data_IF_894099985544
#
_entry.id   IF_894099985544
#
_cell.length_a   1.000
_cell.length_b   1.000
_cell.length_c   1.000
_cell.angle_alpha   90.00
_cell.angle_beta   90.00
_cell.angle_gamma   90.00
#
_symmetry.space_group_name_H-M   'P 1'
#
loop_
_entity.id
_entity.type
_entity.pdbx_description
1 polymer ?
#
# COMPACT_ATOMS: atom_id res chain seq x y z
N UNK A 1 5.94 -35.33 0.65
CA UNK A 1 6.09 -33.73 -0.36
C UNK A 1 4.26 -33.38 -0.38
N UNK A 2 3.85 -32.63 0.40
CA UNK A 2 2.64 -32.42 0.20
C UNK A 2 2.27 -31.10 -1.03
N UNK A 3 1.25 -31.77 -1.50
CA UNK A 3 0.79 -30.84 -2.99
C UNK A 3 0.53 -29.74 -2.69
N UNK A 4 0.90 -28.70 -2.96
CA UNK A 4 0.38 -27.15 -2.13
C UNK A 4 -0.40 -26.74 -3.46
N UNK A 5 0.10 -27.33 -4.21
CA UNK A 5 -0.56 -26.78 -5.76
C UNK A 5 -2.38 -26.96 -5.97
N UNK A 6 -3.35 -27.74 -5.50
CA UNK A 6 -4.54 -28.70 -5.20
C UNK A 6 -5.50 -27.71 -5.19
N UNK A 7 -5.72 -26.77 -4.42
CA UNK A 7 -6.15 -25.46 -4.07
C UNK A 7 -6.32 -24.13 -4.03
N UNK A 8 -6.11 -23.52 -4.99
CA UNK A 8 -5.60 -21.95 -4.51
C UNK A 8 -6.80 -21.59 -4.17
N UNK A 9 -6.77 -21.16 -2.31
CA UNK A 9 -7.83 -20.68 -1.86
C UNK A 9 -6.95 -19.45 -1.14
N UNK A 10 -7.84 -18.40 -0.91
CA UNK A 10 -7.63 -17.02 0.02
C UNK A 10 -6.15 -17.12 1.05
N UNK A 11 -6.91 -18.07 2.15
CA UNK A 11 -6.02 -18.60 3.48
C UNK A 11 -4.89 -18.98 2.75
N UNK A 12 -4.32 -19.84 2.33
CA UNK A 12 -3.26 -20.26 1.77
C UNK A 12 -2.10 -19.10 0.40
N UNK A 13 -3.34 -18.12 0.30
CA UNK A 13 -2.17 -16.68 -0.28
C UNK A 13 -1.93 -16.21 0.28
N UNK A 14 -2.59 -16.00 1.57
CA UNK A 14 -2.21 -14.20 2.39
C UNK A 14 -1.40 -15.92 3.58
N UNK A 15 -1.41 -16.67 3.94
CA UNK A 15 -0.14 -17.57 4.38
C UNK A 15 0.86 -17.48 3.36
N UNK A 16 1.18 -17.35 2.14
CA UNK A 16 2.28 -17.36 1.36
C UNK A 16 2.64 -15.75 1.46
N UNK A 17 1.73 -14.56 1.51
CA UNK A 17 2.09 -13.01 1.59
C UNK A 17 2.83 -13.01 2.78
N UNK A 18 2.40 -13.58 3.57
CA UNK A 18 2.76 -13.26 4.78
C UNK A 18 4.12 -13.49 5.63
N UNK A 19 4.20 -14.69 4.86
CA UNK A 19 5.97 -15.18 4.85
C UNK A 19 7.14 -14.67 3.95
N UNK A 20 6.67 -14.22 2.51
CA UNK A 20 7.73 -14.42 1.27
C UNK A 20 6.90 -12.64 0.95
N UNK A 21 6.63 -12.16 0.96
CA UNK A 21 6.61 -10.32 1.01
C UNK A 21 6.63 -9.92 1.64
N UNK A 22 7.39 -8.56 1.73
CA UNK A 22 7.42 -7.52 2.63
C UNK A 22 6.62 -6.10 2.69
N UNK A 23 6.53 -5.33 3.48
CA UNK A 23 5.38 -5.02 3.86
C UNK A 23 4.91 -3.92 2.19
N UNK A 24 6.18 -3.77 1.89
CA UNK A 24 6.19 -2.28 0.66
C UNK A 24 5.44 -3.21 -0.40
N UNK A 25 5.63 -4.60 -0.77
CA UNK A 25 5.48 -5.23 -1.68
C UNK A 25 3.90 -5.85 -1.45
N UNK A 26 3.55 -5.96 -0.11
CA UNK A 26 1.88 -6.12 0.46
C UNK A 26 0.96 -4.47 0.01
N UNK A 27 1.34 -4.09 0.26
CA UNK A 27 1.06 -2.51 -0.21
C UNK A 27 0.63 -2.31 -1.79
N UNK A 28 1.91 -2.40 -2.10
CA UNK A 28 1.26 -2.46 -4.01
C UNK A 28 0.75 -3.78 -4.52
N UNK A 29 0.38 -5.12 -3.86
CA UNK A 29 -0.43 -5.84 -4.17
C UNK A 29 -1.79 -5.32 -4.18
N UNK A 30 -2.05 -4.56 -3.04
CA UNK A 30 -3.40 -4.50 -2.49
C UNK A 30 -3.66 -3.13 -3.89
N UNK A 31 -2.73 -2.43 -4.22
CA UNK A 31 -2.79 -1.52 -5.02
C UNK A 31 -3.26 -2.02 -6.54
N UNK A 32 -2.78 -2.76 -6.73
CA UNK A 32 -2.60 -3.24 -8.05
C UNK A 32 -4.16 -3.82 -7.86
N UNK A 33 -4.50 -5.08 -6.84
CA UNK A 33 -5.64 -5.42 -6.58
C UNK A 33 -7.07 -4.83 -6.98
N UNK A 34 -6.93 -3.56 -6.25
CA UNK A 34 -8.12 -2.39 -6.24
C UNK A 34 -7.53 -1.75 -7.81
N UNK A 35 -6.98 -1.21 -8.46
CA UNK A 35 -6.63 -0.59 -9.66
C UNK A 35 -7.50 -1.96 -10.66
N UNK A 36 -6.97 -3.23 -10.87
CA UNK A 36 -7.89 -4.27 -11.49
C UNK A 36 -9.42 -4.29 -11.22
N UNK A 37 -9.78 -4.33 -9.77
CA UNK A 37 -11.38 -4.25 -9.47
C UNK A 37 -12.13 -3.20 -10.38
N UNK A 38 -11.18 -1.97 -10.03
CA UNK A 38 -12.11 -0.82 -10.30
C UNK A 38 -11.96 -0.43 -12.56
N UNK A 39 -10.76 -0.95 -13.00
CA UNK A 39 -10.99 -0.86 -13.97
C UNK A 39 -11.12 -1.72 -14.85
N UNK A 40 -11.93 -2.82 -14.03
CA UNK A 40 -12.09 -3.84 -14.81
C UNK A 40 -11.14 -4.65 -15.70
N UNK A 41 -9.78 -4.91 -14.81
CA UNK A 41 -8.77 -5.39 -15.69
C UNK A 41 -8.16 -6.31 -14.61
N UNK A 42 -7.14 -7.25 -15.41
CA UNK A 42 -6.29 -8.13 -14.26
C UNK A 42 -5.45 -7.34 -13.48
N UNK A 43 -5.21 -8.28 -12.19
CA UNK A 43 -3.74 -7.76 -11.60
C UNK A 43 -2.41 -7.89 -12.31
N UNK A 44 -2.02 -9.34 -13.17
CA UNK A 44 -1.37 -9.14 -13.86
C UNK A 44 -1.19 -7.76 -15.14
N UNK A 45 -2.21 -7.52 -15.26
CA UNK A 45 -2.42 -6.10 -16.53
C UNK A 45 -1.18 -4.70 -15.65
N UNK A 46 -2.20 -4.59 -14.38
CA UNK A 46 -2.07 -4.11 -13.49
C UNK A 46 -0.32 -3.52 -13.02
N UNK A 47 -0.18 -5.09 -12.87
CA UNK A 47 1.84 -5.28 -12.26
C UNK A 47 2.26 -4.79 -13.72
N UNK A 48 2.00 -5.00 -15.20
CA UNK A 48 2.95 -4.73 -16.38
C UNK A 48 2.90 -3.12 -16.17
N UNK A 49 1.34 -2.92 -16.52
CA UNK A 49 1.21 -1.43 -16.73
C UNK A 49 2.10 -0.71 -15.74
N UNK A 50 2.19 -0.58 -14.74
CA UNK A 50 2.41 -0.06 -13.45
C UNK A 50 4.11 -0.11 -12.91
N UNK A 51 4.46 -1.30 -13.74
CA UNK A 51 6.03 -1.89 -13.50
C UNK A 51 6.53 -2.42 -11.57
N UNK A 52 5.46 -3.22 -11.21
CA UNK A 52 5.80 -3.52 -9.82
C UNK A 52 6.58 -5.19 -10.23
N UNK A 53 8.08 -4.97 -10.51
CA UNK A 53 7.98 -6.29 -10.96
C UNK A 53 8.81 -6.97 -10.01
N UNK A 54 9.25 -6.25 -8.33
CA UNK A 54 9.39 -7.04 -7.65
C UNK A 54 8.44 -7.95 -6.79
N UNK A 55 7.11 -7.72 -7.27
CA UNK A 55 5.99 -8.54 -6.53
C UNK A 55 6.13 -9.82 -7.45
N UNK A 56 6.58 -11.09 -6.88
CA UNK A 56 6.31 -12.20 -7.60
C UNK A 56 5.32 -12.71 -8.44
N UNK A 57 5.65 -13.08 -9.93
CA UNK A 57 4.61 -13.55 -10.60
C UNK A 57 3.56 -14.76 -10.27
N UNK A 58 4.07 -15.67 -9.34
CA UNK A 58 3.00 -16.66 -8.65
C UNK A 58 2.04 -16.07 -7.70
N UNK A 59 2.16 -14.65 -7.21
CA UNK A 59 0.89 -14.33 -6.49
C UNK A 59 0.16 -13.46 -7.09
N UNK A 60 0.58 -12.81 -7.90
CA UNK A 60 -0.14 -12.39 -9.49
C UNK A 60 -1.54 -13.07 -9.56
N UNK A 61 -0.70 -13.82 -10.35
CA UNK A 61 -1.40 -15.25 -11.47
C UNK A 61 -2.50 -16.35 -10.32
N UNK A 62 -2.27 -16.23 -8.85
CA UNK A 62 -3.10 -16.92 -8.15
C UNK A 62 -4.52 -15.26 -7.66
N UNK A 63 -4.02 -14.29 -7.53
CA UNK A 63 -4.78 -13.52 -7.60
C UNK A 63 -6.15 -13.46 -8.66
N UNK A 64 -5.38 -13.47 -9.70
CA UNK A 64 -6.38 -13.68 -11.27
C UNK A 64 -7.08 -14.66 -11.20
N UNK A 65 -6.75 -15.74 -10.67
CA UNK A 65 -7.54 -17.20 -10.63
C UNK A 65 -8.99 -16.75 -9.53
N UNK A 66 -8.91 -15.81 -8.28
CA UNK A 66 -9.78 -15.53 -7.33
C UNK A 66 -11.27 -15.09 -8.09
N UNK A 67 -12.03 -15.61 -7.70
CA UNK A 67 -13.49 -14.52 -7.74
C UNK A 67 -13.32 -13.41 -7.33
N UNK A 68 -14.01 -12.32 -7.73
CA UNK A 68 -14.29 -11.41 -7.40
C UNK A 68 -14.33 -10.98 -5.58
N UNK A 69 -15.56 -11.48 -5.39
CA UNK A 69 -15.58 -11.47 -3.77
C UNK A 69 -14.61 -11.50 -2.68
N UNK A 70 -13.99 -13.19 -3.47
CA UNK A 70 -12.80 -13.71 -3.00
C UNK A 70 -11.25 -12.31 -3.30
N UNK A 71 -11.56 -11.91 -4.02
CA UNK A 71 -10.35 -11.00 -4.92
C UNK A 71 -10.36 -9.73 -3.40
N UNK A 72 -11.55 -9.09 -3.60
CA UNK A 72 -11.60 -8.18 -2.25
C UNK A 72 -11.66 -8.38 -0.93
N UNK A 73 -11.89 -9.54 -0.48
CA UNK A 73 -11.72 -10.23 0.72
C UNK A 73 -10.23 -10.66 1.13
N UNK A 74 -9.63 -10.68 -0.03
CA UNK A 74 -7.93 -11.02 -0.15
C UNK A 74 -7.20 -9.30 0.19
N UNK A 75 -8.05 -9.04 -0.73
CA UNK A 75 -7.28 -7.24 -0.19
C UNK A 75 -7.69 -6.76 0.76
N UNK A 76 -9.00 -6.76 1.70
CA UNK A 76 -9.08 -6.03 3.18
C UNK A 76 -8.57 -6.77 3.92
N UNK A 77 -8.23 -8.15 4.09
CA UNK A 77 -7.31 -9.13 4.70
C UNK A 77 -5.40 -8.70 4.91
N UNK A 78 -5.43 -8.39 3.16
CA UNK A 78 -3.89 -7.94 3.86
C UNK A 78 -3.46 -6.77 3.91
N UNK A 79 -4.95 -5.50 4.10
CA UNK A 79 -5.00 -4.52 4.56
C UNK A 79 -5.33 -4.21 5.98
N UNK A 80 -5.86 -5.04 6.59
CA UNK A 80 -6.05 -5.34 8.01
C UNK A 80 -4.59 -5.04 8.34
N UNK A 81 -4.07 -6.72 8.12
CA UNK A 81 -2.68 -6.84 8.60
C UNK A 81 -1.95 -5.56 8.57
N UNK A 82 -1.70 -5.25 7.32
CA UNK A 82 -0.88 -3.50 7.66
C UNK A 82 -1.45 -2.74 8.52
N UNK A 83 -2.53 -2.50 8.98
CA UNK A 83 -3.11 -1.50 9.98
C UNK A 83 -2.55 -1.54 10.82
N UNK A 84 -2.89 -3.37 11.41
CA UNK A 84 -2.37 -3.88 12.74
C UNK A 84 -0.49 -4.02 13.28
N UNK A 85 0.17 -3.84 12.46
CA UNK A 85 1.51 -3.37 12.02
C UNK A 85 1.68 -2.15 12.17
N UNK A 86 1.14 -1.31 11.40
CA UNK A 86 1.18 0.42 11.69
C UNK A 86 0.63 0.69 13.12
N UNK A 87 0.25 0.39 14.09
CA UNK A 87 -0.81 0.42 14.81
C UNK A 87 0.59 -0.41 16.30
N UNK A 88 0.93 -1.18 15.81
CA UNK A 88 1.64 -2.13 16.67
C UNK A 88 2.88 -1.31 16.93
N UNK A 89 3.57 -0.64 16.11
CA UNK A 89 4.57 0.29 15.72
C UNK A 89 5.07 1.67 17.19
N UNK A 90 5.82 1.03 18.25
CA UNK A 90 6.04 2.32 18.96
C UNK A 90 6.22 3.85 18.22
N UNK A 91 5.82 4.73 18.57
CA UNK A 91 5.42 6.31 18.11
C UNK A 91 6.69 6.41 17.52
N UNK A 92 7.03 7.09 16.74
CA UNK A 92 8.67 8.13 16.16
C UNK A 92 8.88 8.90 17.36
N UNK A 93 10.20 8.64 17.48
CA UNK A 93 10.56 9.68 18.69
C UNK A 93 10.18 10.93 18.34
N UNK A 94 9.64 11.83 18.70
CA UNK A 94 9.22 13.62 18.61
C UNK A 94 10.68 14.30 18.18
N UNK A 95 10.53 14.58 16.72
CA UNK A 95 12.11 15.04 16.26
C UNK A 95 12.05 16.26 17.12
N UNK A 96 13.49 16.65 18.16
CA UNK A 96 13.20 17.79 19.00
C UNK A 96 13.15 19.18 18.50
N UNK A 97 12.60 19.19 16.93
CA UNK A 97 12.70 20.77 16.68
C UNK A 97 11.25 20.99 16.91
N UNK A 98 10.34 20.46 17.23
CA UNK A 98 9.11 20.58 17.79
C UNK A 98 9.07 21.01 19.06
N UNK A 99 10.37 20.49 19.89
CA UNK A 99 10.52 21.29 21.14
C UNK A 99 10.38 22.57 21.32
N UNK A 100 11.24 23.40 21.08
CA UNK A 100 11.46 24.38 20.27
C UNK A 100 9.96 25.15 19.90
N UNK A 101 9.51 26.25 20.48
CA UNK A 101 7.93 26.46 20.15
C UNK A 101 8.51 27.45 19.33
N UNK A 102 8.61 27.09 17.93
CA UNK A 102 8.31 28.18 16.42
C UNK A 102 6.91 27.69 15.93
N UNK A 103 5.79 28.36 16.15
CA UNK A 103 4.34 28.23 15.14
C UNK A 103 5.05 28.24 13.95
N UNK A 104 4.44 27.28 12.87
CA UNK A 104 5.24 27.39 11.81
C UNK A 104 4.41 28.24 10.96
N UNK A 105 3.37 29.02 11.64
CA UNK A 105 2.55 30.10 10.86
C UNK A 105 2.81 31.79 10.98
N UNK A 106 4.25 31.71 11.63
CA UNK A 106 4.39 33.45 11.87
C UNK A 106 5.85 33.54 11.02
N UNK A 107 5.44 33.08 9.85
CA UNK A 107 6.33 34.09 8.81
C UNK A 107 5.59 35.18 8.39
N UNK A 108 6.42 36.27 8.70
CA UNK A 108 6.42 37.70 7.97
C UNK A 108 6.01 37.63 6.94
N UNK A 109 5.48 37.73 6.53
CA UNK A 109 4.75 38.48 5.35
C UNK A 109 5.80 39.23 5.02
N UNK A 110 6.75 39.81 4.18
CA UNK A 110 7.29 41.03 3.47
C UNK A 110 6.54 41.96 3.32
N UNK A 111 6.14 43.41 3.92
CA UNK A 111 5.37 44.43 3.41
C UNK A 111 6.03 45.15 2.04
N UNK A 112 4.92 44.46 1.20
CA UNK A 112 5.09 45.21 -0.30
C UNK A 112 5.07 46.74 0.10
N UNK A 113 5.67 47.99 -0.04
CA UNK A 113 5.73 48.92 0.06
C UNK A 113 5.07 49.51 -1.09
N UNK A 114 3.57 50.10 -1.06
CA UNK A 114 3.03 50.44 -1.94
C UNK A 114 3.36 51.87 -2.31
N UNK A 115 4.78 51.82 -3.09
CA UNK A 115 4.81 53.28 -3.75
C UNK A 115 4.49 53.11 -5.35
N UNK A 116 3.21 53.63 -5.89
CA UNK A 116 3.11 53.74 -7.10
C UNK A 116 3.20 55.21 -7.53
N UNK A 117 3.77 55.70 -8.23
CA UNK A 117 3.85 57.22 -8.46
C UNK A 117 2.91 57.72 -9.08
N UNK A 118 2.19 58.81 -9.24
CA UNK A 118 1.59 59.66 -9.82
C UNK A 118 2.19 60.98 -10.01
#
# INVERSE_FOLDING_TARGET
>A
MSNILSDINRTNIIAYIDRKLDRRQVTGLNCLIFLALREQTTVAHQREEWGFTDIPEEVIAWCDKLAEDDLIALAADTAAGLLEELVAEPPEPICPLTAAGVDPFETELPQLSSHIPM
#
